data_IF_672134860010
#
_entry.id   IF_672134860010
#
_cell.length_a   1.000
_cell.length_b   1.000
_cell.length_c   1.000
_cell.angle_alpha   90.00
_cell.angle_beta   90.00
_cell.angle_gamma   90.00
#
_symmetry.space_group_name_H-M   'P 1'
#
loop_
_entity.id
_entity.type
_entity.pdbx_description
1 polymer ?
#
# COMPACT_ATOMS: atom_id res chain seq x y z
N UNK A 1 40.40 -28.04 31.01
CA UNK A 1 39.06 -28.39 30.44
C UNK A 1 38.93 -29.62 28.72
N UNK A 2 37.89 -30.61 29.21
CA UNK A 2 38.21 -31.73 28.46
C UNK A 2 37.10 -31.50 27.08
N UNK A 3 37.54 -32.09 26.08
CA UNK A 3 36.16 -31.87 25.29
C UNK A 3 35.19 -32.12 25.14
N UNK A 4 34.84 -32.82 26.36
CA UNK A 4 33.10 -32.72 27.10
C UNK A 4 32.91 -31.84 27.15
N UNK A 5 33.45 -31.01 28.81
CA UNK A 5 33.17 -30.11 29.08
C UNK A 5 33.10 -28.54 28.37
N UNK A 6 33.97 -28.44 26.92
CA UNK A 6 34.13 -27.50 25.82
C UNK A 6 32.15 -27.63 25.32
N UNK A 7 32.37 -28.95 24.76
CA UNK A 7 31.15 -29.03 23.93
C UNK A 7 30.18 -28.84 24.67
N UNK A 8 29.60 -28.85 26.34
CA UNK A 8 28.19 -29.02 27.15
C UNK A 8 28.62 -27.29 27.57
N UNK A 9 29.37 -26.34 27.76
CA UNK A 9 29.63 -25.02 27.49
C UNK A 9 28.97 -24.29 26.65
N UNK A 10 29.71 -25.14 25.13
CA UNK A 10 29.08 -24.19 23.57
C UNK A 10 27.15 -24.86 23.55
N UNK A 11 26.72 -25.80 24.27
CA UNK A 11 25.58 -25.96 24.26
C UNK A 11 24.78 -25.22 24.70
N UNK A 12 25.44 -25.15 26.38
CA UNK A 12 24.63 -23.76 27.12
C UNK A 12 24.54 -22.62 26.52
N UNK A 13 25.87 -22.27 25.96
CA UNK A 13 26.28 -21.04 25.49
C UNK A 13 25.07 -20.83 24.00
N UNK A 14 24.60 -21.84 23.15
CA UNK A 14 23.67 -21.80 22.14
C UNK A 14 22.42 -21.87 22.79
N UNK A 15 22.18 -22.56 24.00
CA UNK A 15 20.62 -22.36 24.30
C UNK A 15 20.71 -20.99 24.71
N UNK A 16 21.47 -20.49 25.85
CA UNK A 16 21.06 -18.78 26.06
C UNK A 16 20.96 -18.09 24.96
N UNK A 17 21.96 -18.19 24.02
CA UNK A 17 21.59 -17.35 22.83
C UNK A 17 20.01 -17.29 22.06
N UNK A 18 19.69 -18.50 21.88
CA UNK A 18 18.12 -18.74 21.56
C UNK A 18 16.98 -17.95 22.55
N UNK A 19 17.38 -18.38 23.66
CA UNK A 19 16.17 -17.65 24.88
C UNK A 19 16.40 -16.16 24.73
N UNK A 20 17.55 -15.40 24.91
CA UNK A 20 17.92 -14.17 24.46
C UNK A 20 17.46 -13.37 23.40
N UNK A 21 17.79 -14.64 22.10
CA UNK A 21 16.82 -13.87 20.58
C UNK A 21 15.36 -14.06 20.70
N UNK A 22 14.81 -15.03 21.68
CA UNK A 22 13.35 -15.16 21.38
C UNK A 22 12.75 -14.07 22.39
N UNK A 23 13.50 -13.79 23.26
CA UNK A 23 12.88 -12.50 24.62
C UNK A 23 13.38 -11.58 23.33
N UNK A 24 14.27 -10.96 22.98
CA UNK A 24 14.56 -10.02 22.19
C UNK A 24 13.08 -9.65 21.10
N UNK A 25 12.87 -11.14 19.96
CA UNK A 25 11.98 -10.97 19.20
C UNK A 25 10.33 -11.03 19.92
N UNK A 26 10.29 -11.50 20.66
CA UNK A 26 8.79 -11.00 21.36
C UNK A 26 8.38 -9.71 22.20
N UNK A 27 9.50 -9.21 22.61
CA UNK A 27 9.55 -7.74 23.39
C UNK A 27 9.20 -6.46 21.73
N UNK A 28 10.25 -6.89 20.77
CA UNK A 28 10.09 -6.14 19.36
C UNK A 28 8.52 -6.33 18.85
N UNK A 29 8.35 -7.39 18.61
CA UNK A 29 6.80 -7.64 18.54
C UNK A 29 5.53 -7.02 19.33
N UNK A 30 5.88 -7.09 20.48
CA UNK A 30 4.94 -6.73 21.35
C UNK A 30 5.02 -5.00 21.11
N UNK A 31 5.72 -4.06 21.04
CA UNK A 31 6.27 -2.68 21.07
C UNK A 31 5.69 -2.30 19.55
N UNK A 32 6.04 -3.18 18.57
CA UNK A 32 5.18 -2.67 17.12
C UNK A 32 3.91 -2.90 17.26
N UNK A 33 3.14 -4.24 17.82
CA UNK A 33 1.71 -3.95 17.94
C UNK A 33 1.13 -2.70 18.93
N UNK A 34 2.07 -2.15 19.97
CA UNK A 34 1.72 -1.13 20.54
C UNK A 34 1.75 0.26 20.14
N UNK A 35 2.83 -0.04 19.70
CA UNK A 35 2.98 1.67 19.01
C UNK A 35 2.38 1.93 17.94
N UNK A 36 1.69 0.50 16.99
CA UNK A 36 0.64 0.72 15.92
C UNK A 36 -0.75 0.94 16.72
N UNK A 37 -0.93 0.10 17.93
CA UNK A 37 -2.26 0.70 18.71
C UNK A 37 -2.28 2.00 19.06
N UNK A 38 -1.31 2.74 19.41
CA UNK A 38 -1.64 3.88 19.82
C UNK A 38 -1.72 4.99 18.33
N UNK A 39 -1.02 4.34 17.36
CA UNK A 39 -0.97 5.24 15.58
C UNK A 39 -2.01 5.74 15.18
N UNK A 40 -2.97 3.94 15.16
CA UNK A 40 -4.45 3.99 15.01
C UNK A 40 -5.24 4.62 15.28
N UNK A 41 -5.34 4.81 16.86
CA UNK A 41 -5.94 5.51 17.17
C UNK A 41 -5.83 6.78 16.90
N UNK A 42 -4.79 7.25 17.16
CA UNK A 42 -4.53 8.69 16.51
C UNK A 42 -5.35 9.06 15.46
N UNK A 43 -5.12 8.14 13.97
CA UNK A 43 -5.54 8.01 12.59
C UNK A 43 -7.22 8.02 13.18
N UNK A 44 -7.81 7.31 13.62
CA UNK A 44 -9.35 7.71 14.04
C UNK A 44 -10.12 9.01 14.32
N UNK A 45 -8.82 9.66 14.43
CA UNK A 45 -9.15 11.39 15.32
C UNK A 45 -8.71 12.43 14.04
N UNK A 46 -7.79 11.46 13.11
CA UNK A 46 -7.65 12.39 11.77
C UNK A 46 -8.44 12.40 10.42
N UNK A 47 -9.23 14.01 10.56
CA UNK A 47 -9.86 14.73 9.03
C UNK A 47 -9.61 13.56 8.18
N UNK A 48 -8.89 13.72 7.71
CA UNK A 48 -8.42 12.81 6.38
C UNK A 48 -8.55 11.15 6.44
N UNK A 49 -8.56 11.00 7.38
CA UNK A 49 -8.78 9.69 7.64
C UNK A 49 -10.30 9.51 8.01
N UNK A 50 -10.92 10.20 8.45
CA UNK A 50 -12.74 10.16 8.49
C UNK A 50 -13.13 10.26 7.16
N UNK A 51 -12.51 10.89 6.42
CA UNK A 51 -13.23 11.55 5.22
C UNK A 51 -12.98 10.13 4.20
N UNK A 52 -12.16 9.31 4.40
CA UNK A 52 -11.69 8.23 3.39
C UNK A 52 -12.21 6.78 4.15
N UNK A 53 -13.12 7.14 5.29
CA UNK A 53 -13.21 6.08 5.96
C UNK A 53 -15.03 5.79 5.69
N UNK A 54 -15.46 5.09 5.91
CA UNK A 54 -17.05 4.78 6.60
C UNK A 54 -17.15 4.78 8.05
N UNK A 55 -18.38 4.69 8.36
CA UNK A 55 -18.87 4.88 9.79
C UNK A 55 -18.27 3.06 10.18
N UNK A 56 -19.28 2.05 9.31
CA UNK A 56 -18.50 0.99 9.94
C UNK A 56 -16.98 0.33 9.84
N UNK A 57 -16.10 1.09 9.11
CA UNK A 57 -14.77 0.76 9.05
C UNK A 57 -14.10 1.22 10.11
N UNK A 58 -14.48 2.61 10.91
CA UNK A 58 -14.40 3.15 12.02
C UNK A 58 -14.35 2.68 13.26
N UNK A 59 -15.67 2.46 12.80
CA UNK A 59 -16.32 1.40 14.33
C UNK A 59 -15.70 0.02 14.70
N UNK A 60 -15.63 -0.39 13.48
CA UNK A 60 -14.54 -2.43 13.39
C UNK A 60 -13.24 -2.15 13.89
N UNK A 61 -12.45 -0.73 13.40
CA UNK A 61 -10.96 -0.55 13.77
C UNK A 61 -10.84 -0.56 15.18
N UNK A 62 -12.12 1.09 15.84
CA UNK A 62 -12.10 1.34 16.84
C UNK A 62 -12.31 0.13 17.99
N UNK A 63 -13.07 -0.44 17.61
CA UNK A 63 -13.13 -1.86 18.60
C UNK A 63 -12.18 -2.45 18.90
N UNK A 64 -11.50 -2.98 17.95
CA UNK A 64 -10.16 -3.84 17.22
C UNK A 64 -8.88 -3.53 18.06
N UNK A 65 -9.02 -1.99 18.08
CA UNK A 65 -7.50 -0.95 18.70
C UNK A 65 -7.98 -1.59 20.03
N UNK A 66 -9.44 -1.13 20.41
CA UNK A 66 -9.78 -1.27 22.25
C UNK A 66 -9.33 -2.95 22.18
N UNK A 67 -9.65 -3.66 22.01
CA UNK A 67 -9.68 -4.96 21.92
C UNK A 67 -8.24 -5.20 22.35
N UNK A 68 -7.54 -4.69 21.16
CA UNK A 68 -5.98 -5.23 21.17
C UNK A 68 -5.13 -4.64 22.32
N UNK A 69 -5.35 -3.23 22.29
CA UNK A 69 -4.80 -2.41 23.82
C UNK A 69 -5.44 -2.92 25.18
N UNK A 70 -6.22 -3.35 25.18
CA UNK A 70 -7.13 -4.12 26.75
C UNK A 70 -5.84 -5.68 27.11
N UNK A 71 -6.53 -6.47 25.47
CA UNK A 71 -5.26 -7.44 25.55
C UNK A 71 -3.92 -6.92 26.41
N UNK A 72 -3.27 -6.69 25.93
CA UNK A 72 -1.69 -5.84 25.79
C UNK A 72 -1.95 -5.36 27.28
N UNK A 73 -2.79 -4.86 27.93
CA UNK A 73 -2.66 -4.71 29.05
C UNK A 73 -2.97 -5.37 29.96
N UNK A 74 -3.90 -6.12 29.90
CA UNK A 74 -4.60 -7.27 30.98
C UNK A 74 -4.36 -8.54 30.99
N UNK A 75 -3.78 -9.29 29.77
CA UNK A 75 -3.79 -10.84 29.36
C UNK A 75 -2.69 -10.85 28.69
N UNK A 76 -1.13 -9.81 28.83
CA UNK A 76 -0.35 -10.05 28.25
C UNK A 76 0.57 -10.63 29.58
N UNK A 77 1.31 -11.79 29.21
CA UNK A 77 2.57 -12.22 30.46
C UNK A 77 3.54 -12.39 30.00
N UNK A 78 4.55 -12.48 30.41
CA UNK A 78 5.87 -12.76 30.17
C UNK A 78 6.02 -14.34 29.36
N UNK A 79 5.14 -15.23 29.38
CA UNK A 79 5.23 -16.70 28.29
C UNK A 79 4.12 -16.21 27.31
N UNK A 80 3.75 -15.10 27.29
CA UNK A 80 2.82 -15.03 25.70
C UNK A 80 3.75 -15.01 24.39
N UNK A 81 3.02 -15.35 23.34
CA UNK A 81 4.25 -16.12 21.96
C UNK A 81 4.19 -15.07 21.64
N UNK A 82 5.53 -14.47 20.64
CA UNK A 82 5.74 -13.65 19.54
C UNK A 82 4.74 -13.79 18.34
N UNK A 83 4.03 -14.71 18.41
CA UNK A 83 2.93 -15.00 17.40
C UNK A 83 1.92 -14.44 17.49
N UNK A 84 1.17 -14.47 19.04
CA UNK A 84 -0.12 -14.12 19.77
C UNK A 84 0.18 -12.51 18.66
N UNK A 85 1.11 -11.73 19.59
CA UNK A 85 1.53 -10.11 19.20
C UNK A 85 0.91 -10.14 17.16
N UNK A 86 2.23 -11.07 16.76
CA UNK A 86 2.07 -10.79 14.92
C UNK A 86 0.65 -11.00 14.94
N UNK A 87 -0.02 -11.31 15.28
CA UNK A 87 -1.50 -12.19 14.50
C UNK A 87 -2.45 -10.67 14.82
N UNK A 88 -2.48 -9.95 16.31
CA UNK A 88 -3.15 -8.75 16.49
C UNK A 88 -2.71 -7.66 15.88
N UNK A 89 -0.93 -7.97 15.34
CA UNK A 89 -0.71 -6.63 14.29
C UNK A 89 -1.34 -6.96 13.20
N UNK A 90 -1.45 -8.57 12.31
CA UNK A 90 -1.79 -8.38 11.39
C UNK A 90 -3.38 -8.16 11.17
N UNK A 91 -4.02 -8.77 12.08
CA UNK A 91 -5.61 -8.32 11.82
C UNK A 91 -6.02 -6.84 12.30
N UNK A 92 -5.15 -6.24 12.99
CA UNK A 92 -5.54 -4.57 12.67
C UNK A 92 -4.59 -3.84 11.83
N UNK A 93 -3.78 -4.44 11.04
CA UNK A 93 -3.49 -4.01 9.79
C UNK A 93 -4.17 -4.02 8.62
N UNK A 94 -4.67 -5.35 8.56
CA UNK A 94 -5.76 -5.94 7.51
C UNK A 94 -6.47 -4.43 7.68
N UNK A 95 -7.58 -4.46 8.29
CA UNK A 95 -8.61 -3.27 8.57
C UNK A 95 -8.15 -2.27 8.49
N UNK A 96 -7.02 -1.77 8.86
CA UNK A 96 -6.56 -0.04 8.33
C UNK A 96 -5.99 0.23 6.99
N UNK A 97 -5.80 -1.14 6.43
CA UNK A 97 -5.06 -0.90 5.32
C UNK A 97 -5.95 -0.13 4.06
N UNK A 98 -7.29 -0.80 3.96
CA UNK A 98 -8.31 -0.63 2.92
C UNK A 98 -8.36 1.55 2.87
N UNK A 99 -8.44 2.35 4.14
CA UNK A 99 -8.44 3.46 4.16
C UNK A 99 -7.12 3.76 3.63
N UNK A 100 -6.34 3.27 4.50
CA UNK A 100 -4.78 4.11 4.29
C UNK A 100 -4.90 4.19 3.01
N UNK A 101 -5.02 2.86 1.67
CA UNK A 101 -4.98 3.17 0.60
C UNK A 101 -5.68 4.06 -0.11
N UNK A 102 -7.47 4.43 -0.50
CA UNK A 102 -8.02 5.15 -0.23
C UNK A 102 -7.10 6.75 0.12
N UNK A 103 -6.85 7.06 1.26
CA UNK A 103 -5.93 8.48 1.59
C UNK A 103 -4.38 8.32 0.48
N UNK A 104 -3.88 7.53 0.48
CA UNK A 104 -2.70 7.42 -0.56
C UNK A 104 -3.39 7.59 -2.05
N UNK A 105 -4.43 6.86 -2.56
CA UNK A 105 -4.95 7.32 -3.60
C UNK A 105 -5.23 8.85 -3.91
N UNK A 106 -6.38 9.22 -3.26
CA UNK A 106 -6.38 10.48 -3.12
C UNK A 106 -5.11 11.91 -3.35
N UNK A 107 -3.96 10.76 -2.59
CA UNK A 107 -3.13 12.14 -2.34
C UNK A 107 -2.40 11.91 -4.14
N UNK A 108 -2.29 10.95 -4.67
CA UNK A 108 -1.19 10.41 -5.45
C UNK A 108 -1.93 10.56 -6.93
N UNK A 109 -2.84 9.93 -7.03
CA UNK A 109 -3.70 9.83 -7.96
C UNK A 109 -4.00 11.15 -9.04
N UNK A 110 -3.97 12.20 -8.93
CA UNK A 110 -4.67 13.74 -9.32
C UNK A 110 -3.19 14.25 -9.93
N UNK A 111 -1.88 13.85 -9.50
CA UNK A 111 -0.90 14.32 -10.48
C UNK A 111 -0.34 12.65 -11.94
N UNK A 112 -0.71 11.91 -10.98
CA UNK A 112 -0.42 10.55 -12.05
C UNK A 112 -1.26 11.26 -13.40
N UNK A 113 -2.71 11.62 -12.70
CA UNK A 113 -3.82 11.59 -14.20
C UNK A 113 -3.05 12.63 -15.12
N UNK A 114 -3.02 14.11 -13.95
CA UNK A 114 -2.44 15.07 -15.17
C UNK A 114 -1.24 14.58 -15.91
N UNK A 115 -0.22 14.06 -15.56
CA UNK A 115 0.98 13.43 -16.14
C UNK A 115 0.47 12.54 -17.36
N UNK A 116 -0.45 11.75 -17.36
CA UNK A 116 -0.91 10.86 -18.34
C UNK A 116 -1.52 11.89 -19.51
N UNK A 117 -2.44 12.97 -19.02
CA UNK A 117 -2.72 14.04 -20.11
C UNK A 117 -1.73 14.67 -20.80
N UNK A 118 -0.48 14.64 -20.01
CA UNK A 118 0.57 15.42 -20.73
C UNK A 118 1.78 14.60 -21.54
N UNK A 119 1.16 13.55 -21.07
CA UNK A 119 2.11 12.14 -22.16
C UNK A 119 1.37 12.00 -23.65
N UNK A 120 -0.22 12.02 -23.15
CA UNK A 120 -1.05 11.93 -24.42
C UNK A 120 -1.25 13.01 -25.03
N UNK A 121 -1.12 14.22 -25.02
CA UNK A 121 -1.01 15.42 -25.54
C UNK A 121 0.18 15.39 -26.88
N UNK A 122 1.39 15.14 -25.79
CA UNK A 122 2.33 14.95 -26.30
C UNK A 122 2.42 14.07 -27.48
N UNK A 123 1.90 12.95 -27.05
CA UNK A 123 2.21 11.68 -28.34
C UNK A 123 1.32 12.03 -29.37
N UNK A 124 -0.18 12.81 -29.20
CA UNK A 124 -0.61 13.14 -30.54
C UNK A 124 0.09 13.70 -31.21
N UNK A 125 1.07 15.18 -30.90
CA UNK A 125 1.05 16.22 -31.51
C UNK A 125 2.75 15.31 -31.92
N UNK A 126 3.24 14.14 -31.42
CA UNK A 126 4.02 13.32 -32.24
C UNK A 126 3.76 12.92 -33.64
N UNK A 127 2.26 12.05 -33.26
CA UNK A 127 1.54 11.39 -34.08
C UNK A 127 1.56 11.96 -35.40
N UNK A 128 1.02 13.16 -35.33
CA UNK A 128 0.67 14.15 -36.55
C UNK A 128 2.04 14.71 -37.21
N UNK A 129 3.22 14.50 -36.91
CA UNK A 129 4.36 14.59 -37.03
C UNK A 129 4.68 13.43 -38.98
N UNK A 130 3.64 12.28 -38.33
CA UNK A 130 4.02 11.13 -39.63
C UNK A 130 2.65 11.33 -40.81
N UNK A 131 3.52 10.65 -41.58
CA UNK A 131 2.07 10.62 -42.92
C UNK A 131 3.17 10.34 -44.37
N UNK A 132 2.39 10.93 -45.27
CA UNK A 132 3.19 10.49 -47.04
C UNK A 132 3.57 12.03 -46.93
N UNK A 133 3.59 13.04 -46.57
CA UNK A 133 4.58 14.28 -47.34
C UNK A 133 5.82 14.18 -47.38
N UNK A 134 6.21 15.38 -47.83
CA UNK A 134 7.55 15.95 -47.94
C UNK A 134 8.32 16.08 -46.64
N UNK A 135 7.20 16.37 -45.75
CA UNK A 135 7.63 17.16 -43.99
C UNK A 135 7.23 16.16 -42.87
N UNK A 136 7.08 14.68 -43.55
CA UNK A 136 6.70 13.69 -42.42
C UNK A 136 7.87 13.36 -41.71
N UNK A 137 8.34 13.34 -40.65
CA UNK A 137 8.90 12.91 -39.93
C UNK A 137 9.34 11.42 -39.62
N UNK A 138 8.10 10.17 -40.44
CA UNK A 138 8.08 9.17 -40.40
C UNK A 138 6.30 8.78 -41.01
N UNK A 139 6.91 7.69 -41.53
CA UNK A 139 5.85 6.89 -42.79
C UNK A 139 4.54 7.02 -41.93
N UNK A 140 3.27 7.03 -42.42
CA UNK A 140 2.00 6.98 -42.16
C UNK A 140 1.52 5.80 -41.89
N UNK A 141 2.08 4.71 -42.19
CA UNK A 141 1.85 3.33 -41.35
C UNK A 141 2.05 3.32 -39.69
N UNK A 142 3.37 3.88 -39.51
CA UNK A 142 4.03 3.77 -38.30
C UNK A 142 2.78 5.09 -37.69
N UNK A 143 2.66 5.89 -37.81
CA UNK A 143 2.23 7.42 -37.21
C UNK A 143 -0.01 6.95 -37.28
N UNK A 144 -0.26 5.98 -38.13
CA UNK A 144 -1.65 5.32 -38.49
C UNK A 144 -1.67 4.14 -37.08
N UNK A 145 -0.65 3.59 -36.73
CA UNK A 145 -0.31 2.24 -36.12
C UNK A 145 -0.18 2.87 -34.34
N UNK A 146 0.44 4.06 -34.20
CA UNK A 146 0.85 4.66 -33.37
C UNK A 146 -0.52 5.58 -32.03
N UNK A 147 -1.29 6.36 -33.31
CA UNK A 147 -2.26 6.95 -33.01
C UNK A 147 -3.76 6.32 -33.21
N UNK A 148 -3.91 4.96 -33.78
CA UNK A 148 -4.85 3.54 -32.89
C UNK A 148 -4.49 3.57 -31.46
N UNK A 149 -3.01 3.11 -31.09
CA UNK A 149 -2.71 2.84 -29.85
C UNK A 149 -3.04 3.78 -28.81
N UNK A 150 -3.26 5.63 -28.86
CA UNK A 150 -3.37 6.26 -28.42
C UNK A 150 -4.64 6.21 -28.07
N UNK A 151 -5.66 6.31 -29.29
CA UNK A 151 -7.02 6.21 -28.87
C UNK A 151 -7.37 5.79 -28.58
N UNK A 152 -7.05 4.20 -27.86
CA UNK A 152 -7.82 2.79 -27.29
C UNK A 152 -7.01 3.30 -25.63
N UNK A 153 -5.61 3.95 -25.68
CA UNK A 153 -5.68 4.50 -24.55
C UNK A 153 -6.50 5.90 -23.72
N UNK A 154 -6.69 6.79 -24.52
CA UNK A 154 -7.75 8.22 -24.62
C UNK A 154 -9.17 7.46 -24.34
N UNK A 155 -9.59 6.24 -24.61
CA UNK A 155 -10.79 5.68 -24.60
C UNK A 155 -10.81 5.29 -23.53
N UNK A 156 -10.09 4.18 -22.55
CA UNK A 156 -9.71 3.54 -21.67
C UNK A 156 -10.00 4.68 -20.40
N UNK A 157 -8.79 5.68 -20.97
CA UNK A 157 -8.73 7.01 -19.58
C UNK A 157 -9.93 7.63 -19.64
N UNK A 158 -10.35 8.33 -20.50
CA UNK A 158 -11.78 8.61 -20.05
C UNK A 158 -12.92 7.62 -19.71
N UNK A 159 -13.29 6.70 -19.62
CA UNK A 159 -13.58 6.21 -18.68
C UNK A 159 -13.17 5.37 -17.61
N UNK A 160 -12.11 5.48 -17.42
CA UNK A 160 -11.66 5.26 -15.82
C UNK A 160 -11.84 6.61 -15.14
N UNK A 161 -11.70 7.86 -15.75
CA UNK A 161 -12.04 9.11 -14.90
C UNK A 161 -13.07 9.14 -15.09
N UNK A 162 -14.10 9.15 -15.71
CA UNK A 162 -15.39 8.81 -15.08
C UNK A 162 -16.01 8.45 -14.57
N UNK A 163 -15.42 7.13 -14.26
CA UNK A 163 -15.97 5.83 -13.21
C UNK A 163 -15.07 6.18 -12.03
N UNK A 164 -13.75 6.83 -11.84
CA UNK A 164 -13.59 7.33 -10.58
C UNK A 164 -14.37 8.83 -10.15
N UNK A 165 -14.64 9.67 -11.16
CA UNK A 165 -15.24 10.58 -10.48
C UNK A 165 -16.88 10.55 -9.95
N UNK A 166 -17.39 9.70 -10.08
CA UNK A 166 -18.55 8.71 -9.87
C UNK A 166 -18.56 8.46 -7.97
N UNK A 167 -17.29 8.13 -7.31
CA UNK A 167 -16.92 7.43 -6.04
C UNK A 167 -16.71 8.57 -5.25
N UNK A 168 -17.52 8.18 -4.26
CA UNK A 168 -16.94 8.75 -2.39
C UNK A 168 -15.80 8.74 -2.49
N UNK A 169 -15.12 9.90 -1.19
CA UNK A 169 -13.71 9.68 -0.98
C UNK A 169 -13.36 8.40 -0.26
N UNK A 170 -14.44 7.75 0.66
CA UNK A 170 -15.11 6.13 1.94
C UNK A 170 -15.26 5.18 0.53
N UNK A 171 -15.50 5.54 -0.80
CA UNK A 171 -15.01 3.47 -1.67
C UNK A 171 -13.85 4.28 -2.54
N UNK A 172 -13.73 2.73 -2.33
CA UNK A 172 -13.11 2.15 -3.66
C UNK A 172 -12.85 2.63 -4.64
N UNK A 173 -11.26 3.05 -4.84
CA UNK A 173 -11.10 3.97 -6.61
C UNK A 173 -11.12 3.37 -7.14
N UNK A 174 -11.96 3.54 -8.41
CA UNK A 174 -12.37 2.99 -9.90
C UNK A 174 -11.03 3.09 -10.74
N UNK A 175 -9.93 3.69 -10.68
CA UNK A 175 -8.74 4.03 -11.04
C UNK A 175 -7.57 4.19 -10.01
N UNK A 176 -6.70 3.42 -10.10
CA UNK A 176 -5.40 3.38 -8.90
C UNK A 176 -4.24 4.32 -9.90
N UNK A 177 -3.19 4.91 -8.76
CA UNK A 177 -2.35 5.34 -9.56
C UNK A 177 -0.95 4.51 -10.31
N UNK A 178 -0.95 2.96 -9.84
CA UNK A 178 -0.60 2.30 -10.03
C UNK A 178 -1.07 1.38 -11.80
N UNK A 179 -2.23 2.02 -12.12
CA UNK A 179 -2.72 1.67 -13.17
C UNK A 179 -2.56 2.04 -14.18
N UNK A 180 -2.23 3.69 -14.04
CA UNK A 180 -1.65 4.98 -14.78
C UNK A 180 -0.17 4.60 -14.82
N UNK A 181 0.48 4.03 -13.95
CA UNK A 181 1.98 4.29 -14.14
C UNK A 181 2.03 3.56 -15.02
N UNK A 182 1.00 1.81 -14.77
CA UNK A 182 1.05 0.85 -15.61
C UNK A 182 1.61 0.74 -17.38
N UNK A 183 0.20 1.62 -17.20
CA UNK A 183 -0.24 2.44 -18.94
C UNK A 183 0.64 3.03 -19.12
N UNK A 184 1.32 4.09 -18.82
CA UNK A 184 2.58 4.85 -18.99
C UNK A 184 3.97 3.85 -19.65
N UNK A 185 4.12 2.97 -18.49
CA UNK A 185 5.61 1.93 -18.62
C UNK A 185 4.96 1.04 -20.15
N UNK A 186 3.71 0.82 -20.93
CA UNK A 186 4.01 0.08 -21.91
C UNK A 186 4.09 0.85 -23.10
N UNK A 187 4.63 1.99 -23.15
CA UNK A 187 5.12 2.38 -23.95
C UNK A 187 6.49 2.82 -24.51
#
# INVERSE_FOLDING_TARGET
MSKAEVAESKKILEQFEKREKHARERAAAENDLEGYAFEVSQMLENENFVLHSTEEERNKIGEETKRIRTWLEDDTTPDTKTAEFTKNHVTLKALVRPVLRRVEEAKTLPEAIKNLESILNSSRIMANMGGDDEKSLFNKSDSDAFAKKLDRLETWFKEKKEEQAKRKPNEDPALLTSEVAAKVSIW
#
